data_IF_204951242714
#
_entry.id   IF_204951242714
#
_cell.length_a   1.000
_cell.length_b   1.000
_cell.length_c   1.000
_cell.angle_alpha   90.00
_cell.angle_beta   90.00
_cell.angle_gamma   90.00
#
_symmetry.space_group_name_H-M   'P 1'
#
loop_
_entity.id
_entity.type
_entity.pdbx_description
1 polymer ?
#
# COMPACT_ATOMS: atom_id res chain seq x y z
N UNK A 1 12.59 -7.25 1.93
CA UNK A 1 13.72 -6.28 2.24
C UNK A 1 13.48 -4.22 1.95
N UNK A 2 13.82 -3.55 2.94
CA UNK A 2 13.62 -2.09 2.48
C UNK A 2 13.47 -1.83 1.25
N UNK A 3 14.84 -1.87 0.97
CA UNK A 3 14.74 -1.52 -0.56
C UNK A 3 14.04 -1.67 -1.64
N UNK A 4 13.56 -3.34 -2.16
CA UNK A 4 13.05 -3.58 -2.48
C UNK A 4 11.53 -2.99 -2.61
N UNK A 5 11.28 -2.41 -0.87
CA UNK A 5 9.65 -2.24 -0.64
C UNK A 5 9.57 -0.65 -1.53
N UNK A 6 10.54 0.21 -1.02
CA UNK A 6 10.89 1.38 -1.59
C UNK A 6 10.71 1.53 -2.57
N UNK A 7 11.75 1.02 -3.27
CA UNK A 7 11.64 0.84 -5.05
C UNK A 7 10.44 0.66 -5.60
N UNK A 8 9.88 -0.08 -5.31
CA UNK A 8 8.02 -0.33 -5.66
C UNK A 8 7.50 0.75 -5.54
N UNK A 9 7.49 1.77 -4.17
CA UNK A 9 6.42 2.58 -4.41
C UNK A 9 6.92 3.57 -4.77
N UNK A 10 8.35 3.64 -5.21
CA UNK A 10 8.50 5.10 -5.99
C UNK A 10 8.31 4.77 -7.13
N UNK A 11 8.52 3.43 -7.85
CA UNK A 11 7.79 3.43 -9.08
C UNK A 11 6.93 3.14 -9.52
N UNK A 12 5.91 3.23 -8.32
CA UNK A 12 4.31 3.21 -8.02
C UNK A 12 3.69 4.67 -8.51
N UNK A 13 4.67 5.52 -7.63
CA UNK A 13 4.30 7.01 -7.33
C UNK A 13 4.62 7.52 -8.91
N UNK A 14 5.72 6.88 -9.44
CA UNK A 14 5.96 7.58 -10.96
C UNK A 14 5.45 7.31 -11.90
N UNK A 15 4.20 6.49 -12.19
CA UNK A 15 3.81 6.03 -12.70
C UNK A 15 1.68 6.58 -12.32
N UNK A 16 1.69 6.44 -11.17
CA UNK A 16 0.07 6.83 -10.60
C UNK A 16 0.12 8.21 -10.39
N UNK A 17 1.10 8.48 -10.46
CA UNK A 17 1.48 9.97 -9.54
C UNK A 17 2.33 10.84 -10.87
N UNK A 18 3.30 10.61 -11.23
CA UNK A 18 4.19 11.30 -11.61
C UNK A 18 4.74 12.66 -10.65
N UNK A 19 6.39 12.55 -10.48
CA UNK A 19 7.46 12.36 -9.75
C UNK A 19 7.16 14.01 -8.98
N UNK A 20 7.00 15.06 -10.28
CA UNK A 20 7.25 16.07 -10.06
C UNK A 20 5.47 16.53 -9.45
N UNK A 21 4.81 16.26 -9.91
CA UNK A 21 3.52 16.16 -9.16
C UNK A 21 3.25 15.45 -7.34
N UNK A 22 3.82 14.69 -7.72
CA UNK A 22 3.95 13.69 -6.32
C UNK A 22 4.94 14.93 -5.15
N UNK A 23 5.89 15.94 -5.52
CA UNK A 23 6.85 16.27 -4.84
C UNK A 23 5.82 17.91 -4.40
N UNK A 24 5.38 18.40 -5.83
CA UNK A 24 4.50 19.65 -5.50
C UNK A 24 3.60 19.47 -4.82
N UNK A 25 2.60 18.19 -4.45
CA UNK A 25 1.17 18.31 -3.92
C UNK A 25 1.89 17.88 -2.31
N UNK A 26 2.81 17.58 -2.23
CA UNK A 26 3.42 17.20 -0.33
C UNK A 26 3.67 18.68 0.00
N UNK A 27 4.63 19.18 -1.03
CA UNK A 27 4.89 20.82 -0.60
C UNK A 27 3.17 21.98 -0.35
N UNK A 28 2.67 21.62 -1.31
CA UNK A 28 1.05 22.48 -1.23
C UNK A 28 0.36 21.91 0.10
N UNK A 29 0.65 20.47 0.39
CA UNK A 29 -0.41 20.17 1.36
C UNK A 29 0.74 20.31 2.66
N UNK A 30 1.90 20.14 2.61
CA UNK A 30 2.53 20.67 4.28
C UNK A 30 2.37 22.44 4.28
N UNK A 31 2.56 23.30 3.41
CA UNK A 31 1.92 24.33 3.06
C UNK A 31 0.45 24.42 4.10
N UNK A 32 -0.39 24.13 3.77
CA UNK A 32 -1.83 23.83 4.42
C UNK A 32 -1.93 23.71 5.42
N UNK A 33 -1.50 22.63 5.58
CA UNK A 33 -1.55 22.17 6.97
C UNK A 33 -0.69 22.81 8.32
N UNK A 34 0.43 23.51 7.71
CA UNK A 34 1.33 24.60 8.71
C UNK A 34 0.15 25.20 8.82
N UNK A 35 -0.45 26.28 8.26
CA UNK A 35 -1.63 26.98 8.44
C UNK A 35 -3.09 26.88 9.42
N UNK A 36 -3.21 25.39 10.11
CA UNK A 36 -4.37 25.22 10.66
C UNK A 36 -3.63 25.00 11.81
N UNK A 37 -4.80 25.18 12.57
CA UNK A 37 -4.36 25.24 14.37
C UNK A 37 -4.71 24.11 15.13
N UNK A 38 -5.12 23.26 14.22
CA UNK A 38 -5.76 22.05 14.74
C UNK A 38 -5.16 20.61 14.16
N UNK A 39 -5.32 19.48 14.53
CA UNK A 39 -4.67 18.32 14.20
C UNK A 39 -5.67 17.40 12.95
N UNK A 40 -5.09 17.62 12.46
CA UNK A 40 -5.57 17.67 10.90
C UNK A 40 -4.60 16.64 9.56
N UNK A 41 -5.26 15.41 8.78
CA UNK A 41 -4.49 15.11 8.00
C UNK A 41 -5.08 15.29 6.31
N UNK A 42 -4.20 15.03 5.60
CA UNK A 42 -4.16 14.87 4.47
C UNK A 42 -3.61 13.67 3.31
N UNK A 43 -4.35 13.66 2.36
CA UNK A 43 -3.83 12.66 1.35
C UNK A 43 -3.09 12.90 -0.08
N UNK A 44 -1.94 12.53 -0.49
CA UNK A 44 -1.52 12.57 -1.61
C UNK A 44 -2.47 11.47 -2.51
N UNK A 45 -3.16 11.74 -3.81
CA UNK A 45 -4.17 10.36 -4.25
C UNK A 45 -3.06 10.18 -5.94
N UNK A 46 -3.48 8.86 -6.29
CA UNK A 46 -3.19 8.89 -8.04
C UNK A 46 -4.21 9.68 -8.71
N UNK A 47 -3.78 9.97 -10.02
CA UNK A 47 -5.07 9.93 -10.78
C UNK A 47 -6.32 9.87 -10.84
N UNK A 48 -6.55 8.22 -10.29
CA UNK A 48 -7.46 7.46 -10.73
C UNK A 48 -8.01 7.64 -8.67
N UNK A 49 -8.07 8.60 -7.82
CA UNK A 49 -7.98 8.75 -6.30
C UNK A 49 -8.03 7.88 -5.14
N UNK A 50 -6.79 6.78 -6.00
CA UNK A 50 -6.37 6.20 -4.63
C UNK A 50 -5.35 6.94 -3.70
N UNK A 51 -5.47 6.47 -2.43
CA UNK A 51 -4.32 7.40 -1.37
C UNK A 51 -3.04 6.17 -1.84
N UNK A 52 -1.75 7.40 -1.60
CA UNK A 52 -0.48 6.58 -1.72
C UNK A 52 0.42 7.30 -0.45
N UNK A 53 -0.21 8.79 0.27
CA UNK A 53 0.80 9.13 0.78
C UNK A 53 -0.57 9.77 2.06
N UNK A 54 0.00 9.91 3.35
CA UNK A 54 -1.22 10.40 3.75
C UNK A 54 0.23 11.38 4.91
N UNK A 55 -0.43 12.95 4.84
CA UNK A 55 0.19 14.19 5.45
C UNK A 55 -0.26 13.96 6.95
N UNK A 56 0.09 13.98 8.18
CA UNK A 56 -0.55 14.64 9.50
C UNK A 56 -0.29 15.48 10.12
N UNK A 57 -0.67 16.58 10.94
CA UNK A 57 -0.26 17.75 11.46
C UNK A 57 -0.95 17.30 12.53
N UNK A 58 -0.08 17.31 14.05
CA UNK A 58 -0.17 16.49 15.22
C UNK A 58 -0.60 17.96 16.14
N UNK A 59 -1.42 18.77 15.65
CA UNK A 59 -1.43 19.38 16.63
C UNK A 59 -0.83 20.54 16.41
N UNK A 60 -0.82 21.90 17.23
CA UNK A 60 0.25 22.89 17.50
C UNK A 60 1.64 22.41 18.18
N UNK A 61 2.51 23.19 17.65
CA UNK A 61 3.78 22.57 18.28
C UNK A 61 5.05 24.38 18.58
N UNK A 62 5.52 23.94 19.39
CA UNK A 62 6.24 25.26 19.55
C UNK A 62 7.21 24.95 18.92
N UNK A 63 7.96 23.79 18.74
CA UNK A 63 9.03 23.51 17.78
C UNK A 63 8.31 23.21 16.04
N UNK A 64 9.01 23.91 15.05
CA UNK A 64 8.23 23.92 13.82
C UNK A 64 8.56 22.17 13.02
N UNK A 65 9.12 21.75 13.11
CA UNK A 65 9.69 20.59 12.55
C UNK A 65 8.77 19.42 13.31
N UNK A 66 8.54 19.01 14.06
CA UNK A 66 7.94 17.87 14.97
C UNK A 66 6.58 17.42 14.45
N UNK A 67 5.55 18.03 13.90
CA UNK A 67 4.43 18.10 14.21
C UNK A 67 3.85 17.19 12.69
N UNK A 68 4.48 17.28 11.87
CA UNK A 68 4.07 16.42 10.80
C UNK A 68 4.81 15.09 10.59
N UNK A 69 4.15 14.15 10.21
CA UNK A 69 4.34 12.78 9.65
C UNK A 69 3.33 12.12 8.59
N UNK A 70 4.34 11.66 8.32
CA UNK A 70 4.38 11.06 6.63
C UNK A 70 4.01 9.47 6.79
N UNK A 71 2.66 8.76 6.34
CA UNK A 71 2.72 7.74 6.23
C UNK A 71 2.48 6.91 5.08
N UNK A 72 2.77 5.71 4.22
CA UNK A 72 2.40 5.18 3.15
C UNK A 72 0.81 4.64 3.65
N UNK A 73 -0.42 4.71 3.28
CA UNK A 73 -1.66 4.01 3.65
C UNK A 73 -1.32 2.69 2.79
N UNK A 74 -2.07 1.48 3.86
CA UNK A 74 -2.28 0.32 3.39
C UNK A 74 -3.17 0.02 2.40
N UNK A 75 -3.18 -1.14 1.94
CA UNK A 75 -4.54 -1.50 1.57
C UNK A 75 -4.54 -3.20 1.83
N UNK A 76 -5.59 -3.77 1.80
CA UNK A 76 -5.52 -5.04 2.04
C UNK A 76 -6.03 -5.80 0.80
N UNK A 77 -5.28 -6.11 -0.65
CA UNK A 77 -6.34 -7.18 -1.36
C UNK A 77 -6.49 -8.45 -0.89
N UNK A 78 -7.96 -8.34 -1.36
CA UNK A 78 -8.63 -9.53 -1.39
C UNK A 78 -8.89 -10.45 -2.40
N UNK A 79 -8.79 -11.60 -2.50
CA UNK A 79 -8.99 -13.29 -3.10
C UNK A 79 -10.32 -13.80 -2.60
N UNK A 80 -11.04 -14.10 -4.04
CA UNK A 80 -12.51 -15.44 -3.88
C UNK A 80 -12.30 -16.39 -4.75
N UNK A 81 -11.49 -17.37 -4.10
CA UNK A 81 -11.40 -18.23 -4.90
C UNK A 81 -12.58 -18.87 -4.94
N UNK A 82 -12.83 -19.75 -6.13
CA UNK A 82 -13.90 -20.26 -6.64
C UNK A 82 -14.24 -21.83 -5.81
N UNK A 83 -12.69 -22.58 -5.08
CA UNK A 83 -12.40 -24.08 -4.48
C UNK A 83 -11.52 -23.18 -3.34
N UNK A 84 -11.52 -24.17 -2.38
CA UNK A 84 -10.72 -23.50 -1.03
C UNK A 84 -8.99 -23.64 -1.72
N UNK A 85 -8.52 -22.84 -1.45
CA UNK A 85 -7.22 -22.67 -1.85
C UNK A 85 -5.94 -21.84 -0.64
N UNK A 86 -5.34 -22.95 -0.30
CA UNK A 86 -3.57 -22.43 0.26
C UNK A 86 -3.18 -21.50 -0.82
N UNK A 87 -3.00 -20.40 -0.05
CA UNK A 87 -1.96 -19.59 -1.21
C UNK A 87 -0.58 -19.69 -0.46
N UNK A 88 0.59 -19.85 -1.05
CA UNK A 88 2.08 -19.99 -0.18
C UNK A 88 2.59 -18.88 -1.34
N UNK A 89 3.48 -17.65 -0.64
CA UNK A 89 4.12 -16.54 -1.45
C UNK A 89 5.13 -16.03 -0.52
N UNK A 90 5.54 -14.94 -0.72
CA UNK A 90 6.95 -14.51 -0.40
C UNK A 90 6.74 -12.81 -0.45
N UNK A 91 6.49 -12.49 1.05
CA UNK A 91 6.48 -10.65 1.11
C UNK A 91 7.21 -10.03 2.07
N UNK A 92 7.90 -9.08 1.83
CA UNK A 92 9.30 -8.38 2.69
C UNK A 92 10.20 -9.76 3.24
N UNK A 93 10.50 -10.76 2.23
CA UNK A 93 11.87 -11.53 2.69
C UNK A 93 10.93 -12.77 3.19
N UNK A 94 9.73 -13.15 3.50
CA UNK A 94 9.10 -14.10 4.31
C UNK A 94 7.98 -14.75 4.02
N UNK A 95 8.04 -15.97 4.28
CA UNK A 95 6.92 -16.74 3.39
C UNK A 95 5.75 -16.69 4.08
N UNK A 96 4.81 -16.62 3.02
CA UNK A 96 2.96 -16.37 4.13
C UNK A 96 2.23 -17.30 3.31
N UNK A 97 1.64 -18.15 4.11
CA UNK A 97 0.08 -18.73 3.74
C UNK A 97 -1.01 -18.13 4.15
N UNK A 98 -2.02 -18.07 2.81
CA UNK A 98 -3.00 -17.32 3.40
C UNK A 98 -4.18 -18.82 2.90
N UNK A 99 -5.04 -19.18 3.48
CA UNK A 99 -6.08 -20.09 3.44
C UNK A 99 -7.39 -19.66 2.99
N UNK A 100 -7.43 -19.50 1.80
CA UNK A 100 -8.96 -18.83 1.19
C UNK A 100 -10.14 -19.88 1.09
N UNK A 101 -11.17 -19.97 1.55
CA UNK A 101 -12.46 -20.64 1.55
C UNK A 101 -13.19 -20.50 0.27
N UNK A 102 -13.69 -21.60 -0.14
CA UNK A 102 -14.43 -21.56 -1.17
C UNK A 102 -15.44 -20.18 -1.20
N UNK A 103 -15.82 -19.03 -2.35
CA UNK A 103 -16.65 -18.03 -2.57
C UNK A 103 -16.02 -17.48 -1.19
N UNK A 104 -15.78 -17.10 -0.97
CA UNK A 104 -15.69 -16.22 0.08
C UNK A 104 -14.19 -15.55 0.01
N UNK A 105 -14.72 -13.75 0.84
CA UNK A 105 -13.67 -13.08 0.29
C UNK A 105 -12.28 -12.85 1.47
N UNK A 106 -10.75 -13.11 1.14
CA UNK A 106 -10.09 -13.38 2.11
C UNK A 106 -8.68 -12.27 1.68
N UNK A 107 -8.74 -12.07 2.74
CA UNK A 107 -7.31 -10.75 2.38
C UNK A 107 -5.99 -11.76 2.65
N UNK A 108 -5.45 -11.40 1.72
CA UNK A 108 -3.70 -11.55 1.43
C UNK A 108 -2.70 -11.24 2.26
N UNK A 109 -3.46 -10.20 2.93
CA UNK A 109 -2.15 -9.00 4.02
C UNK A 109 -2.29 -7.64 4.16
N UNK A 110 -1.37 -6.95 4.52
CA UNK A 110 -1.76 -5.62 4.15
C UNK A 110 0.08 -5.31 3.74
N UNK A 111 -0.27 -4.22 2.59
CA UNK A 111 0.62 -3.71 1.62
C UNK A 111 0.79 -2.13 1.41
N UNK A 112 1.78 -1.71 0.73
CA UNK A 112 1.62 -0.26 0.78
C UNK A 112 1.28 -0.30 -0.31
N UNK A 113 1.35 0.92 -0.90
CA UNK A 113 0.65 1.25 -2.28
C UNK A 113 2.28 0.70 -3.33
N UNK A 114 1.62 -0.03 -4.72
CA UNK A 114 2.71 -0.64 -5.52
C UNK A 114 2.16 -1.16 -6.45
N UNK A 115 2.69 -1.73 -7.19
CA UNK A 115 2.15 -2.60 -8.34
C UNK A 115 2.60 -4.12 -8.02
N UNK A 116 2.02 -5.39 -7.49
CA UNK A 116 2.49 -6.33 -6.83
C UNK A 116 2.83 -7.86 -8.49
N UNK A 117 3.10 -8.08 -8.78
CA UNK A 117 3.10 -9.48 -9.37
C UNK A 117 3.97 -10.69 -8.47
N UNK A 118 3.86 -10.96 -7.78
CA UNK A 118 4.21 -12.55 -6.49
C UNK A 118 3.84 -13.60 -7.22
N UNK A 119 4.86 -13.88 -7.11
CA UNK A 119 4.71 -15.39 -7.62
C UNK A 119 4.29 -16.23 -6.39
N UNK A 120 3.22 -17.24 -6.57
CA UNK A 120 2.60 -18.27 -5.56
C UNK A 120 2.40 -19.32 -6.09
N UNK A 121 2.42 -20.39 -4.91
CA UNK A 121 1.93 -21.74 -5.17
C UNK A 121 0.64 -21.25 -4.76
N UNK A 122 -0.46 -22.03 -4.85
CA UNK A 122 -1.93 -21.94 -4.79
C UNK A 122 -2.10 -23.99 -4.83
N UNK A 123 -2.69 -23.82 -3.73
CA UNK A 123 -2.73 -25.52 -3.48
C UNK A 123 -3.85 -26.04 -2.95
N UNK A 124 -4.94 -26.71 -4.14
CA UNK A 124 -6.35 -27.35 -3.78
C UNK A 124 -5.88 -28.30 -3.89
N UNK A 125 -7.50 -28.90 -3.70
CA UNK A 125 -7.47 -31.11 -3.47
C UNK A 125 -7.48 -31.60 -5.13
N UNK A 126 -7.43 -30.53 -5.70
CA UNK A 126 -6.64 -31.26 -7.08
C UNK A 126 -5.43 -31.19 -7.43
N UNK A 127 -4.69 -30.73 -6.53
CA UNK A 127 -2.79 -30.31 -6.64
C UNK A 127 -2.53 -29.34 -6.35
N UNK A 128 -1.09 -29.01 -6.35
CA UNK A 128 -0.30 -28.17 -6.31
C UNK A 128 -0.28 -27.09 -7.75
N UNK A 129 -0.11 -25.78 -7.71
CA UNK A 129 -0.17 -24.97 -9.03
C UNK A 129 0.54 -23.77 -8.87
N UNK A 130 1.55 -24.35 -9.50
CA UNK A 130 2.28 -22.11 -9.80
C UNK A 130 1.80 -21.40 -10.70
N UNK A 131 1.65 -20.10 -9.65
CA UNK A 131 1.11 -18.91 -10.79
C UNK A 131 1.88 -18.19 -10.10
N UNK A 132 0.57 -16.52 -10.19
CA UNK A 132 0.89 -15.38 -9.56
C UNK A 132 -0.45 -14.47 -8.78
N UNK A 133 0.02 -14.19 -7.71
CA UNK A 133 -0.50 -12.89 -7.14
C UNK A 133 -0.52 -11.87 -7.93
N UNK A 134 -1.68 -10.84 -8.66
CA UNK A 134 -1.50 -9.39 -9.35
C UNK A 134 -2.30 -8.65 -8.49
N UNK A 135 -1.61 -7.56 -8.44
CA UNK A 135 -2.79 -6.77 -8.09
C UNK A 135 -1.93 -5.42 -7.84
N UNK A 136 -2.62 -4.03 -7.45
CA UNK A 136 -1.86 -2.77 -7.35
C UNK A 136 -3.26 -2.16 -6.35
#
# INVERSE_FOLDING_TARGET
MIHKKLQQYINYVKKEVGIKKYIRDINNTVDKLNKSNSSVASYIQTKSGQDVLKISKNGTKYLIFDNMSFTAPTKKPIIKPKVETKYEFRTSGKKKTVIAEANKNTPLGEFIPGTYHLPAKKITENGTFNGHLNFD
#
